data_IF_611689474711
#
_entry.id   IF_611689474711
#
_cell.length_a   1.000
_cell.length_b   1.000
_cell.length_c   1.000
_cell.angle_alpha   90.00
_cell.angle_beta   90.00
_cell.angle_gamma   90.00
#
_symmetry.space_group_name_H-M   'P 1'
#
loop_
_entity.id
_entity.type
_entity.pdbx_description
1 polymer ?
#
# COMPACT_ATOMS: atom_id res chain seq x y z
N UNK A 1 -3.48 -17.72 34.46
CA UNK A 1 -4.22 -17.32 32.66
C UNK A 1 -4.00 -18.32 32.49
N UNK A 2 -5.28 -18.82 31.66
CA UNK A 2 -5.81 -20.04 31.47
C UNK A 2 -5.48 -19.78 29.65
N UNK A 3 -4.67 -20.67 28.90
CA UNK A 3 -4.66 -20.51 27.67
C UNK A 3 -5.93 -20.94 26.86
N UNK A 4 -7.01 -20.33 26.52
CA UNK A 4 -8.04 -20.83 25.61
C UNK A 4 -7.53 -21.21 23.94
N UNK A 5 -7.57 -22.54 23.59
CA UNK A 5 -6.87 -23.17 22.82
C UNK A 5 -8.35 -23.47 22.06
N UNK A 6 -9.70 -23.22 21.79
CA UNK A 6 -10.31 -23.34 21.32
C UNK A 6 -10.50 -21.89 20.31
N UNK A 7 -10.09 -20.71 20.32
CA UNK A 7 -9.76 -19.58 19.33
C UNK A 7 -8.47 -20.19 18.42
N UNK A 8 -7.48 -21.26 18.91
CA UNK A 8 -6.18 -21.15 18.15
C UNK A 8 -7.03 -22.46 17.05
N UNK A 9 -7.98 -23.55 17.43
CA UNK A 9 -8.33 -24.48 16.38
C UNK A 9 -9.16 -23.40 15.20
N UNK A 10 -10.15 -22.65 15.71
CA UNK A 10 -10.75 -21.60 15.06
C UNK A 10 -10.26 -20.84 13.99
N UNK A 11 -9.06 -20.37 14.27
CA UNK A 11 -7.84 -20.03 13.28
C UNK A 11 -7.18 -20.90 12.32
N UNK A 12 -7.27 -21.77 13.09
CA UNK A 12 -6.55 -23.28 11.75
C UNK A 12 -7.57 -23.72 11.43
N UNK A 13 -8.88 -23.93 11.68
CA UNK A 13 -10.34 -24.48 10.20
C UNK A 13 -10.14 -23.04 9.56
N UNK A 14 -10.22 -21.86 9.53
CA UNK A 14 -10.35 -20.70 8.77
C UNK A 14 -9.32 -20.16 7.41
N UNK A 15 -8.29 -20.90 8.33
CA UNK A 15 -6.76 -21.02 7.73
C UNK A 15 -7.08 -22.31 6.95
N UNK A 16 -7.27 -23.02 6.80
CA UNK A 16 -7.83 -24.43 5.66
C UNK A 16 -8.64 -23.82 5.24
N UNK A 17 -9.51 -22.78 4.75
CA UNK A 17 -10.70 -22.80 4.18
C UNK A 17 -9.75 -21.69 2.96
N UNK A 18 -8.97 -21.02 3.14
CA UNK A 18 -8.21 -19.97 2.28
C UNK A 18 -7.88 -20.86 1.34
N UNK A 19 -8.57 -20.31 -0.02
CA UNK A 19 -8.10 -21.17 -1.00
C UNK A 19 -6.55 -20.52 -1.79
N UNK A 20 -6.27 -21.71 -2.24
CA UNK A 20 -4.73 -22.04 -2.87
C UNK A 20 -4.20 -20.74 -3.73
N UNK A 21 -5.50 -20.17 -4.24
CA UNK A 21 -5.60 -18.75 -4.84
C UNK A 21 -4.92 -17.47 -4.47
N UNK A 22 -5.62 -17.55 -3.06
CA UNK A 22 -5.92 -16.09 -2.67
C UNK A 22 -4.47 -15.33 -2.18
N UNK A 23 -3.71 -16.30 -1.93
CA UNK A 23 -1.77 -15.70 -2.18
C UNK A 23 -1.39 -15.30 -3.28
N UNK A 24 -1.43 -15.25 -4.45
CA UNK A 24 -1.66 -14.86 -6.01
C UNK A 24 -2.26 -13.99 -5.91
N UNK A 25 -3.81 -14.11 -5.84
CA UNK A 25 -4.68 -12.84 -6.18
C UNK A 25 -3.95 -11.73 -5.18
N UNK A 26 -3.99 -12.07 -3.77
CA UNK A 26 -3.26 -10.59 -2.79
C UNK A 26 -2.00 -9.98 -3.23
N UNK A 27 -1.02 -10.75 -3.89
CA UNK A 27 0.05 -10.31 -4.28
C UNK A 27 -0.50 -9.04 -5.60
N UNK A 28 -1.30 -10.02 -6.34
CA UNK A 28 -1.59 -9.20 -7.43
C UNK A 28 -2.20 -7.78 -7.11
N UNK A 29 -3.14 -7.67 -5.71
CA UNK A 29 -3.61 -6.52 -5.33
C UNK A 29 -2.88 -5.65 -4.93
N UNK A 30 -1.71 -6.27 -3.94
CA UNK A 30 -0.53 -5.37 -3.54
C UNK A 30 0.20 -4.84 -4.39
N UNK A 31 0.72 -5.28 -5.96
CA UNK A 31 1.32 -4.72 -6.56
C UNK A 31 0.57 -3.55 -7.46
N UNK A 32 -0.63 -3.89 -7.84
CA UNK A 32 -1.99 -2.99 -8.18
C UNK A 32 -2.43 -1.57 -7.58
N UNK A 33 -2.17 -1.35 -5.94
CA UNK A 33 -2.63 -0.75 -5.72
C UNK A 33 -1.07 0.39 -5.14
N UNK A 34 0.21 -0.32 -5.48
CA UNK A 34 0.94 0.30 -5.20
C UNK A 34 1.42 1.21 -6.39
N UNK A 35 1.11 0.66 -7.57
CA UNK A 35 0.84 1.40 -8.86
C UNK A 35 0.04 2.49 -8.90
N UNK A 36 -1.06 1.95 -8.48
CA UNK A 36 -2.60 3.44 -8.13
C UNK A 36 -2.13 4.23 -7.38
N UNK A 37 -1.23 3.82 -5.99
CA UNK A 37 -0.81 5.21 -5.62
C UNK A 37 0.53 5.79 -6.20
N UNK A 38 1.75 5.49 -6.56
CA UNK A 38 2.51 6.03 -7.95
C UNK A 38 1.71 6.44 -8.85
N UNK A 39 0.89 6.54 -9.38
CA UNK A 39 0.08 7.49 -10.53
C UNK A 39 -0.53 8.21 -9.79
N UNK A 40 -1.11 7.65 -8.60
CA UNK A 40 -1.82 9.33 -8.10
C UNK A 40 -0.63 10.38 -7.33
N UNK A 41 0.51 9.94 -6.74
CA UNK A 41 1.24 10.70 -6.10
C UNK A 41 2.18 11.12 -7.06
N UNK A 42 2.62 10.70 -8.25
CA UNK A 42 3.27 11.60 -9.63
C UNK A 42 1.85 12.61 -9.88
N UNK A 43 0.81 12.43 -9.91
CA UNK A 43 -0.35 13.46 -10.20
C UNK A 43 -0.49 14.43 -8.96
N UNK A 44 -0.72 14.21 -8.02
CA UNK A 44 -0.46 15.36 -6.87
C UNK A 44 0.82 16.06 -6.45
N UNK A 45 2.03 15.90 -7.14
CA UNK A 45 3.55 15.91 -6.79
C UNK A 45 3.71 17.41 -7.53
N UNK A 46 3.98 18.58 -6.86
CA UNK A 46 4.14 19.77 -7.18
C UNK A 46 5.99 20.11 -8.67
N UNK A 47 5.27 20.56 -9.27
CA UNK A 47 5.90 20.26 -10.76
C UNK A 47 6.95 21.78 -11.08
N UNK A 48 7.89 21.51 -10.74
CA UNK A 48 8.79 22.72 -11.17
C UNK A 48 9.52 22.62 -12.28
N UNK A 49 11.01 21.13 -12.45
CA UNK A 49 11.63 20.81 -13.35
C UNK A 49 10.87 19.46 -13.87
N UNK A 50 9.91 18.58 -13.37
CA UNK A 50 9.55 17.48 -13.76
C UNK A 50 10.48 16.62 -12.95
N UNK A 51 11.61 16.72 -12.10
CA UNK A 51 12.32 15.75 -11.22
C UNK A 51 11.92 14.62 -10.74
N UNK A 52 10.74 15.58 -9.47
CA UNK A 52 10.24 14.90 -8.64
C UNK A 52 9.31 13.84 -8.71
N UNK A 53 8.04 14.23 -10.35
CA UNK A 53 7.38 13.63 -10.48
C UNK A 53 8.10 11.85 -11.61
N UNK A 54 9.22 12.49 -11.78
CA UNK A 54 10.29 11.28 -12.18
C UNK A 54 10.76 10.22 -11.17
N UNK A 55 11.48 10.65 -10.23
CA UNK A 55 12.07 10.20 -9.21
C UNK A 55 11.11 9.24 -8.76
N UNK A 56 9.61 9.27 -8.69
CA UNK A 56 8.19 8.44 -7.61
C UNK A 56 8.15 7.45 -8.44
N UNK A 57 8.34 5.97 -7.65
CA UNK A 57 8.58 4.65 -8.48
C UNK A 57 8.09 3.33 -7.83
N UNK A 58 7.20 2.57 -8.09
CA UNK A 58 6.96 1.83 -6.95
C UNK A 58 7.98 0.58 -7.44
N UNK A 59 8.50 -0.50 -6.44
CA UNK A 59 8.96 -1.65 -6.29
C UNK A 59 8.10 -2.69 -5.72
N UNK A 60 8.46 -4.14 -6.13
CA UNK A 60 7.85 -5.30 -5.32
C UNK A 60 9.29 -5.71 -4.54
N UNK A 61 9.10 -5.44 -3.00
CA UNK A 61 9.99 -5.92 -2.06
C UNK A 61 9.87 -7.04 -1.60
N UNK A 62 8.53 -7.74 -1.55
CA UNK A 62 8.03 -9.39 -1.29
C UNK A 62 7.21 -9.80 -2.06
N UNK A 63 6.27 -10.75 -1.50
CA UNK A 63 5.36 -11.67 -2.02
C UNK A 63 4.33 -10.86 -1.78
N UNK A 64 3.83 -10.34 -0.69
CA UNK A 64 2.91 -9.19 -0.30
C UNK A 64 2.65 -8.01 0.25
N UNK A 65 4.20 -7.68 -0.26
CA UNK A 65 5.06 -6.21 0.22
C UNK A 65 5.18 -5.29 -0.72
N UNK A 66 4.96 -4.48 -1.31
CA UNK A 66 5.29 -3.47 -2.12
C UNK A 66 6.00 -2.80 -1.69
N UNK A 67 6.42 -1.64 -2.12
CA UNK A 67 7.36 0.48 -1.58
C UNK A 67 7.11 1.10 -2.59
N UNK A 68 6.81 2.24 -2.17
CA UNK A 68 6.49 3.54 -3.28
C UNK A 68 7.16 4.70 -2.41
N UNK A 69 8.19 4.72 -3.70
CA UNK A 69 9.45 5.70 -2.95
C UNK A 69 9.42 6.79 -3.80
N UNK A 70 9.91 8.22 -3.54
CA UNK A 70 10.19 9.21 -4.53
C UNK A 70 11.64 9.52 -3.88
N UNK A 71 12.56 9.11 -4.77
CA UNK A 71 13.81 9.07 -4.85
C UNK A 71 14.80 10.66 -4.95
N UNK A 72 13.81 11.51 -5.16
CA UNK A 72 14.43 13.07 -5.16
C UNK A 72 14.71 13.05 -3.82
N UNK A 73 15.84 14.12 -3.66
CA UNK A 73 16.76 14.28 -2.18
C UNK A 73 15.78 15.00 -1.82
N UNK A 74 15.42 15.91 -2.52
CA UNK A 74 13.95 17.09 -1.47
C UNK A 74 13.31 16.69 -1.54
N UNK A 75 12.45 15.40 -1.88
CA UNK A 75 11.32 14.81 -1.98
C UNK A 75 10.74 15.40 -0.30
N UNK A 76 10.95 14.88 0.67
CA UNK A 76 10.60 14.55 2.15
C UNK A 76 10.15 16.29 2.43
N UNK A 77 11.25 16.82 2.35
CA UNK A 77 11.05 18.07 2.46
C UNK A 77 9.62 18.89 1.38
N UNK A 78 9.23 18.54 0.68
CA UNK A 78 7.54 18.62 0.28
C UNK A 78 6.59 18.20 0.91
N UNK A 79 6.55 16.66 1.27
CA UNK A 79 6.34 16.02 1.80
C UNK A 79 5.60 16.86 3.03
N UNK A 80 6.38 17.08 3.93
CA UNK A 80 6.18 17.54 5.13
C UNK A 80 6.51 18.66 5.96
N UNK A 81 6.92 19.49 4.96
CA UNK A 81 7.05 20.76 4.96
C UNK A 81 8.62 21.61 5.76
N UNK A 82 9.13 22.58 6.07
CA UNK A 82 10.50 22.91 6.34
C UNK A 82 9.58 24.44 6.73
N UNK A 83 11.03 24.99 7.99
CA UNK A 83 10.83 26.31 8.55
C UNK A 83 10.34 27.41 7.91
N UNK A 84 10.59 27.29 6.26
CA UNK A 84 10.33 28.40 5.75
C UNK A 84 9.55 28.33 4.84
N UNK A 85 8.94 27.30 4.36
CA UNK A 85 8.30 26.65 3.58
C UNK A 85 6.81 25.54 3.88
N UNK A 86 5.57 25.39 3.80
CA UNK A 86 4.22 24.82 4.03
C UNK A 86 4.63 23.66 3.22
N UNK A 87 4.21 22.54 3.95
CA UNK A 87 4.12 21.21 2.99
C UNK A 87 2.98 21.24 1.91
N UNK A 88 3.66 20.37 1.20
CA UNK A 88 2.75 20.02 -0.42
C UNK A 88 2.61 18.58 -0.41
N UNK A 89 1.88 18.03 0.51
CA UNK A 89 1.97 16.38 0.45
C UNK A 89 1.58 15.41 -1.07
N UNK A 90 2.32 14.93 -1.28
CA UNK A 90 1.79 13.68 -2.16
C UNK A 90 1.64 12.57 -2.31
N UNK A 91 2.68 11.98 -1.34
CA UNK A 91 2.77 10.60 -0.81
C UNK A 91 1.62 9.99 0.36
N UNK A 92 1.35 10.93 1.67
CA UNK A 92 0.09 10.58 2.28
C UNK A 92 -1.01 10.45 1.60
N UNK A 93 -1.60 11.61 0.81
CA UNK A 93 -2.88 11.82 0.33
C UNK A 93 -2.88 10.69 -0.66
N UNK A 94 -1.36 10.31 -1.23
CA UNK A 94 -1.88 9.14 -1.99
C UNK A 94 -2.18 7.87 -1.85
N UNK A 95 -1.58 7.53 -0.75
CA UNK A 95 -1.53 6.59 0.06
C UNK A 95 -3.41 6.29 0.76
N UNK A 96 -3.28 7.52 1.45
CA UNK A 96 -4.55 7.39 2.02
C UNK A 96 -5.98 7.61 0.95
N UNK A 97 -5.92 7.78 0.24
CA UNK A 97 -6.81 7.90 -1.31
C UNK A 97 -7.40 6.16 -1.84
N UNK A 98 -6.16 5.54 -1.65
CA UNK A 98 -6.00 3.80 -2.11
C UNK A 98 -6.19 2.85 -1.50
N UNK A 99 -5.73 3.24 0.08
CA UNK A 99 -6.42 2.45 1.37
C UNK A 99 -7.68 1.86 1.44
N UNK A 100 -8.91 2.34 1.52
CA UNK A 100 -9.94 2.07 1.11
C UNK A 100 -10.27 0.73 0.34
N UNK A 101 -9.96 0.82 -0.92
CA UNK A 101 -10.28 -0.07 -2.22
C UNK A 101 -8.83 -0.95 -2.05
N UNK A 102 -7.86 -1.28 -1.39
CA UNK A 102 -6.74 -2.22 -1.18
C UNK A 102 -7.46 -3.27 0.06
N UNK A 103 -8.38 -2.53 1.52
CA UNK A 103 -8.39 -2.96 2.23
C UNK A 103 -9.95 -4.13 1.47
N UNK A 104 -10.94 -3.51 0.73
CA UNK A 104 -12.19 -4.10 -0.18
C UNK A 104 -11.51 -5.18 -0.56
N UNK A 105 -10.52 -4.96 -1.77
CA UNK A 105 -10.17 -6.12 -2.57
C UNK A 105 -9.41 -7.02 -1.39
N UNK A 106 -8.80 -7.09 -0.36
CA UNK A 106 -8.31 -7.83 0.49
C UNK A 106 -9.16 -8.51 1.00
N UNK A 107 -10.45 -7.65 1.39
CA UNK A 107 -11.15 -8.92 2.17
C UNK A 107 -12.07 -9.86 1.46
N UNK A 108 -12.22 -8.69 0.29
CA UNK A 108 -13.02 -9.82 -1.30
C UNK A 108 -12.49 -11.32 -1.34
N UNK A 109 -10.96 -11.06 -0.95
CA UNK A 109 -10.24 -12.48 -1.20
C UNK A 109 -10.40 -13.36 -0.66
N UNK A 110 -10.32 -12.98 0.60
CA UNK A 110 -11.03 -13.84 1.83
C UNK A 110 -12.27 -14.40 1.89
N UNK A 111 -13.41 -12.89 1.89
CA UNK A 111 -14.84 -13.65 1.89
C UNK A 111 -15.21 -14.11 0.50
N UNK A 112 -15.22 -14.22 -0.62
CA UNK A 112 -14.89 -15.20 -1.86
C UNK A 112 -14.24 -16.21 -1.56
N UNK A 113 -13.46 -16.69 -0.54
CA UNK A 113 -12.73 -17.66 -0.14
C UNK A 113 -13.35 -18.86 0.91
N UNK A 114 -14.84 -18.21 1.37
CA UNK A 114 -15.58 -18.61 2.39
C UNK A 114 -16.82 -19.00 1.63
#
# INVERSE_FOLDING_TARGET
MEFDASQMFQLAADLQKVPARALPLASKVVRKTAKDIEGTAKGLAPVDTGNLKNSIGSQDVGPLEAEVRATASYAVYLEVGTSRMAAQPYMGPAADKHAPAFSDAMAQIIGGAL
#
